data_IF_537606654378
#
_entry.id   IF_537606654378
#
_cell.length_a   1.000
_cell.length_b   1.000
_cell.length_c   1.000
_cell.angle_alpha   90.00
_cell.angle_beta   90.00
_cell.angle_gamma   90.00
#
_symmetry.space_group_name_H-M   'P 1'
#
loop_
_entity.id
_entity.type
_entity.pdbx_description
1 polymer ?
#
# COMPACT_ATOMS: atom_id res chain seq x y z
N UNK A 1 30.99 20.60 18.98
CA UNK A 1 30.22 19.30 18.28
C UNK A 1 28.41 19.73 18.21
N UNK A 2 28.13 19.85 17.09
CA UNK A 2 26.35 20.65 16.82
C UNK A 2 25.44 19.54 16.64
N UNK A 3 25.17 18.57 16.90
CA UNK A 3 24.27 17.55 16.17
C UNK A 3 22.67 18.27 15.89
N UNK A 4 22.82 18.26 14.68
CA UNK A 4 21.55 18.95 14.13
C UNK A 4 20.59 17.42 13.74
N UNK A 5 19.88 17.54 14.72
CA UNK A 5 18.69 16.74 14.90
C UNK A 5 18.06 16.65 13.34
N UNK A 6 17.71 16.70 12.36
CA UNK A 6 17.02 16.90 10.77
C UNK A 6 15.83 15.80 11.45
N UNK A 7 15.22 16.14 12.15
CA UNK A 7 13.89 15.39 12.20
C UNK A 7 13.27 15.01 10.42
N UNK A 8 13.03 14.30 10.32
CA UNK A 8 12.29 13.93 8.50
C UNK A 8 11.03 15.08 8.79
N UNK A 9 11.21 15.92 8.21
CA UNK A 9 9.93 16.66 7.86
C UNK A 9 8.92 15.61 6.87
N UNK A 10 7.63 16.01 7.24
CA UNK A 10 6.74 15.17 6.80
C UNK A 10 6.41 16.11 5.03
N UNK A 11 6.53 15.09 4.41
CA UNK A 11 6.56 15.96 2.71
C UNK A 11 5.27 16.75 2.48
N UNK A 12 5.30 17.78 2.31
CA UNK A 12 4.39 18.93 2.38
C UNK A 12 3.15 17.67 1.47
N UNK A 13 1.56 18.10 2.21
CA UNK A 13 0.70 17.16 2.09
C UNK A 13 -0.05 17.87 0.54
N UNK A 14 0.27 16.69 -0.59
CA UNK A 14 0.17 16.97 -1.43
C UNK A 14 -1.45 16.78 -1.70
N UNK A 15 -2.31 17.29 -2.72
CA UNK A 15 -3.78 17.30 -2.74
C UNK A 15 -3.91 16.63 -4.30
N UNK A 16 -4.98 16.31 -4.38
CA UNK A 16 -4.87 15.25 -5.78
C UNK A 16 -5.60 13.93 -5.58
N UNK A 17 -5.50 13.08 -7.16
CA UNK A 17 -5.73 11.52 -6.85
C UNK A 17 -4.10 10.85 -6.18
N UNK A 18 -4.49 9.87 -5.34
CA UNK A 18 -3.50 9.79 -4.09
C UNK A 18 -2.95 8.55 -4.84
N UNK A 19 -4.14 7.60 -5.19
CA UNK A 19 -3.70 5.45 -5.55
C UNK A 19 -5.04 5.21 -6.15
N UNK A 20 -5.05 4.48 -7.20
CA UNK A 20 -5.97 3.58 -7.59
C UNK A 20 -5.92 2.36 -6.56
N UNK A 21 -6.55 1.78 -7.16
CA UNK A 21 -7.26 -0.07 -5.98
C UNK A 21 -7.66 -0.59 -7.19
N UNK A 22 -6.97 -2.06 -6.76
CA UNK A 22 -7.14 -2.88 -7.18
C UNK A 22 -7.83 -3.92 -6.32
N UNK A 23 -9.12 -4.72 -6.70
CA UNK A 23 -9.48 -5.93 -6.10
C UNK A 23 -8.81 -7.41 -5.95
N UNK A 24 -7.83 -8.00 -4.98
CA UNK A 24 -7.52 -9.68 -5.03
C UNK A 24 -8.76 -10.19 -4.58
N UNK A 25 -8.71 -11.46 -4.56
CA UNK A 25 -9.29 -12.52 -4.32
C UNK A 25 -8.78 -12.71 -2.96
N UNK A 26 -7.24 -12.74 -2.64
CA UNK A 26 -6.96 -13.33 -1.45
C UNK A 26 -5.70 -12.34 -1.75
N UNK A 27 -5.23 -11.97 -0.71
CA UNK A 27 -4.44 -10.64 0.22
C UNK A 27 -2.92 -11.61 0.01
N UNK A 28 -3.22 -12.70 0.93
CA UNK A 28 -1.67 -13.66 0.82
C UNK A 28 -1.44 -14.21 -0.72
N UNK A 29 -2.33 -14.67 -1.30
CA UNK A 29 -1.95 -15.07 -2.60
C UNK A 29 -1.40 -14.39 -3.67
N UNK A 30 -1.94 -12.66 -3.65
CA UNK A 30 -1.44 -11.56 -3.89
C UNK A 30 -0.04 -11.04 -3.78
N UNK A 31 0.22 -10.94 -1.94
CA UNK A 31 1.53 -10.60 -1.68
C UNK A 31 2.58 -11.76 -2.30
N UNK A 32 2.23 -12.81 -2.02
CA UNK A 32 3.27 -14.27 -2.87
C UNK A 32 3.35 -14.17 -4.52
N UNK A 33 2.62 -13.97 -4.99
CA UNK A 33 2.49 -13.73 -6.45
C UNK A 33 3.64 -12.86 -6.73
N UNK A 34 2.95 -11.44 -6.25
CA UNK A 34 3.75 -10.16 -6.41
C UNK A 34 5.71 -10.26 -6.10
N UNK A 35 6.03 -11.01 -5.02
CA UNK A 35 7.20 -10.77 -4.30
C UNK A 35 7.65 -12.08 -5.44
N UNK A 36 7.13 -12.82 -5.96
CA UNK A 36 7.70 -13.37 -6.94
C UNK A 36 8.16 -13.31 -8.33
N UNK A 37 7.52 -12.17 -8.41
CA UNK A 37 7.90 -10.92 -9.40
C UNK A 37 8.66 -9.64 -9.17
N UNK A 38 9.56 -9.93 -8.27
CA UNK A 38 9.93 -8.39 -7.52
C UNK A 38 9.29 -7.46 -6.81
N UNK A 39 8.05 -7.46 -7.05
CA UNK A 39 6.85 -6.54 -6.61
C UNK A 39 6.78 -6.54 -4.85
N UNK A 40 7.18 -5.70 -4.04
CA UNK A 40 7.12 -5.58 -2.73
C UNK A 40 5.81 -5.06 -2.71
N UNK A 41 5.60 -5.33 -0.90
CA UNK A 41 4.61 -4.36 -0.02
C UNK A 41 5.00 -3.12 0.47
N UNK A 42 4.58 -1.71 -0.04
CA UNK A 42 5.29 -1.03 0.66
C UNK A 42 4.40 -0.52 1.59
N UNK A 43 3.13 -1.33 2.33
CA UNK A 43 2.65 -0.44 3.18
C UNK A 43 1.47 -1.71 3.61
N UNK A 44 1.29 -2.47 4.67
CA UNK A 44 0.46 -2.97 5.34
C UNK A 44 0.81 -4.55 4.87
N UNK A 45 0.52 -5.58 5.20
CA UNK A 45 -1.65 -6.12 5.06
C UNK A 45 -1.97 -5.26 6.38
N UNK A 46 -3.13 -4.69 6.49
CA UNK A 46 -3.73 -4.30 7.40
C UNK A 46 -5.36 -5.15 7.62
N UNK A 47 -5.68 -5.40 8.56
CA UNK A 47 -7.06 -6.19 8.22
C UNK A 47 -7.73 -4.99 8.89
N UNK A 48 -8.83 -4.56 8.52
CA UNK A 48 -9.46 -3.46 8.31
C UNK A 48 -11.27 -3.50 9.16
N UNK A 49 -11.51 -4.88 9.44
CA UNK A 49 -12.77 -5.80 9.87
C UNK A 49 -13.58 -6.78 8.24
N UNK A 50 -13.93 -5.75 7.33
CA UNK A 50 -14.45 -5.90 6.42
C UNK A 50 -13.46 -5.81 5.07
N UNK A 51 -12.13 -5.83 5.05
CA UNK A 51 -11.40 -5.98 4.28
C UNK A 51 -9.88 -6.07 4.53
N UNK A 52 -8.97 -6.61 4.03
CA UNK A 52 -7.41 -6.60 3.96
C UNK A 52 -6.89 -5.26 3.16
N UNK A 53 -6.41 -4.66 4.03
CA UNK A 53 -5.38 -3.52 2.43
C UNK A 53 -3.93 -3.58 2.71
N UNK A 54 -3.58 -3.49 1.46
CA UNK A 54 -1.81 -3.53 1.63
C UNK A 54 -1.74 -2.15 0.37
N UNK A 55 -0.76 -2.05 0.29
CA UNK A 55 -0.07 -1.15 -1.07
C UNK A 55 1.40 -1.80 -1.25
N UNK A 56 1.26 -1.13 -2.73
CA UNK A 56 2.54 -1.33 -3.97
C UNK A 56 2.83 -0.32 -4.37
N UNK A 57 3.76 -0.13 -5.02
CA UNK A 57 4.23 1.17 -5.70
C UNK A 57 4.18 0.54 -7.35
N UNK A 58 4.06 1.59 -8.28
CA UNK A 58 4.69 1.13 -9.38
C UNK A 58 5.68 2.14 -10.12
N UNK A 59 6.74 1.37 -10.59
CA UNK A 59 7.86 2.11 -11.44
C UNK A 59 8.18 3.63 -10.94
N UNK A 60 6.76 4.56 -11.25
CA UNK A 60 7.00 5.70 -11.43
C UNK A 60 6.79 6.40 -9.58
N UNK A 61 6.65 5.40 -8.64
CA UNK A 61 6.46 5.39 -7.23
C UNK A 61 5.26 5.66 -7.04
N UNK A 62 3.55 5.45 -7.68
CA UNK A 62 2.61 5.92 -7.61
C UNK A 62 2.22 4.89 -6.69
N UNK A 63 1.43 5.29 -5.54
CA UNK A 63 0.96 4.23 -4.77
C UNK A 63 -0.31 3.37 -5.60
N UNK A 64 -0.62 2.05 -5.23
CA UNK A 64 -1.71 0.97 -5.97
C UNK A 64 -1.62 0.47 -4.91
N UNK A 65 -3.43 0.60 -4.07
CA UNK A 65 -3.81 -0.48 -2.91
C UNK A 65 -4.09 -1.64 -3.71
N UNK A 66 -4.05 -2.47 -3.16
CA UNK A 66 -4.40 -3.88 -3.18
C UNK A 66 -5.87 -4.15 -2.10
N UNK A 67 -6.80 -4.53 -1.97
CA UNK A 67 -8.23 -4.86 -1.23
C UNK A 67 -8.32 -6.05 -1.82
N UNK A 68 -8.42 -6.88 -0.81
CA UNK A 68 -9.20 -8.37 -0.44
C UNK A 68 -10.73 -7.79 0.47
N UNK A 69 -11.49 -7.94 -0.34
CA UNK A 69 -13.16 -7.57 0.49
C UNK A 69 -13.75 -9.05 1.29
N UNK A 70 -14.01 -9.15 2.37
CA UNK A 70 -14.40 -10.18 3.60
C UNK A 70 -15.63 -10.62 3.03
N UNK A 71 -16.38 -9.53 2.53
CA UNK A 71 -17.69 -9.93 2.21
C UNK A 71 -18.24 -9.03 1.57
N UNK A 72 -19.21 -9.48 0.25
CA UNK A 72 -19.45 -8.74 -1.25
C UNK A 72 -20.56 -8.87 -0.92
N UNK A 73 -21.80 -7.51 -1.11
CA UNK A 73 -22.54 -6.91 -0.61
C UNK A 73 -23.60 -6.76 -2.13
N UNK A 74 -23.14 -6.53 -2.77
CA UNK A 74 -23.43 -6.81 -4.67
C UNK A 74 -23.68 -7.40 -5.27
#
# INVERSE_FOLDING_TARGET
MHVKNLAHMPSSMTVGCRAIALEVESMEGAINYLRGHGVYITWGPVDLGTSIRAEIKDPDGLAIELREWRHKSW
#
